data_IF_510891835501
#
_entry.id   IF_510891835501
#
_cell.length_a   1.000
_cell.length_b   1.000
_cell.length_c   1.000
_cell.angle_alpha   90.00
_cell.angle_beta   90.00
_cell.angle_gamma   90.00
#
_symmetry.space_group_name_H-M   'P 1'
#
loop_
_entity.id
_entity.type
_entity.pdbx_description
1 polymer ?
#
# COMPACT_ATOMS: atom_id res chain seq x y z
N UNK A 1 8.73 7.03 -11.33
CA UNK A 1 9.93 7.76 -10.36
C UNK A 1 9.49 9.10 -9.99
N UNK A 2 9.97 9.94 -9.20
CA UNK A 2 9.35 11.41 -9.19
C UNK A 2 9.87 11.96 -10.03
N UNK A 3 10.29 12.05 -11.27
CA UNK A 3 10.83 12.46 -12.11
C UNK A 3 9.77 12.83 -13.10
N UNK A 4 8.75 11.51 -13.31
CA UNK A 4 8.02 11.11 -13.86
C UNK A 4 6.77 11.45 -13.21
N UNK A 5 6.70 11.39 -12.19
CA UNK A 5 5.55 11.96 -11.57
C UNK A 5 5.36 13.86 -11.12
N UNK A 6 7.02 14.26 -11.57
CA UNK A 6 6.99 15.84 -11.07
C UNK A 6 5.76 16.27 -12.78
N UNK A 7 6.18 15.37 -14.04
CA UNK A 7 6.40 15.83 -15.32
C UNK A 7 4.71 15.66 -15.36
N UNK A 8 3.91 14.67 -14.95
CA UNK A 8 2.15 14.56 -14.83
C UNK A 8 1.90 16.12 -13.79
N UNK A 9 2.36 16.50 -13.00
CA UNK A 9 1.67 17.57 -12.34
C UNK A 9 1.80 18.44 -12.78
N UNK A 10 3.03 18.67 -13.23
CA UNK A 10 3.04 19.78 -14.67
C UNK A 10 2.21 20.34 -15.58
N UNK A 11 1.38 18.94 -16.13
CA UNK A 11 0.82 18.81 -17.20
C UNK A 11 -0.17 19.29 -16.44
N UNK A 12 -1.00 18.68 -15.48
CA UNK A 12 -2.01 18.92 -14.82
C UNK A 12 -2.17 20.32 -14.27
N UNK A 13 -1.42 20.84 -13.87
CA UNK A 13 -1.21 22.39 -13.20
C UNK A 13 -1.38 23.24 -14.38
N UNK A 14 -0.77 23.07 -15.26
CA UNK A 14 -0.23 24.42 -16.40
C UNK A 14 -0.86 24.26 -17.29
N UNK A 15 -1.35 22.66 -18.26
CA UNK A 15 -1.98 22.58 -19.63
C UNK A 15 -3.29 23.19 -19.87
N UNK A 16 -4.12 23.93 -20.57
CA UNK A 16 -5.22 24.17 -20.44
C UNK A 16 -6.65 23.21 -20.24
N UNK A 17 -5.97 21.65 -20.96
CA UNK A 17 -6.94 20.52 -20.08
C UNK A 17 -6.49 20.07 -18.85
N UNK A 18 -5.34 20.27 -18.22
CA UNK A 18 -5.55 19.97 -16.83
C UNK A 18 -6.48 20.93 -15.89
N UNK A 19 -6.08 22.25 -16.17
CA UNK A 19 -6.76 22.79 -15.36
C UNK A 19 -8.13 23.02 -15.46
N UNK A 20 -8.66 22.68 -17.03
CA UNK A 20 -10.53 22.54 -17.19
C UNK A 20 -10.81 21.13 -16.14
N UNK A 21 -9.97 20.01 -16.28
CA UNK A 21 -10.26 18.72 -15.46
C UNK A 21 -9.72 19.12 -13.70
N UNK A 22 -9.20 20.05 -13.32
CA UNK A 22 -8.80 20.56 -12.48
C UNK A 22 -10.11 20.93 -11.67
N UNK A 23 -10.10 22.14 -12.61
CA UNK A 23 -11.65 22.58 -11.98
C UNK A 23 -12.97 22.17 -12.11
N UNK A 24 -13.48 21.13 -12.84
CA UNK A 24 -14.32 19.85 -12.75
C UNK A 24 -14.43 19.33 -11.34
N UNK A 25 -12.84 18.62 -11.31
CA UNK A 25 -13.27 17.69 -9.88
C UNK A 25 -13.42 18.87 -9.22
N UNK A 26 -12.62 19.87 -8.62
CA UNK A 26 -12.53 20.45 -7.55
C UNK A 26 -14.19 21.19 -7.33
N UNK A 27 -14.76 21.03 -8.07
CA UNK A 27 -16.69 21.47 -8.28
C UNK A 27 -17.29 19.61 -7.79
N UNK A 28 -17.08 18.66 -7.64
CA UNK A 28 -17.00 17.66 -7.57
C UNK A 28 -16.68 17.52 -5.54
N UNK A 29 -15.45 17.44 -5.54
CA UNK A 29 -14.45 17.29 -3.88
C UNK A 29 -13.42 18.22 -3.70
N UNK A 30 -13.84 18.48 -2.51
CA UNK A 30 -12.11 19.01 -2.11
C UNK A 30 -11.51 18.17 -1.92
N UNK A 31 -10.50 18.00 -2.31
CA UNK A 31 -9.34 17.66 -2.14
C UNK A 31 -7.89 17.84 -1.63
N UNK A 32 -7.35 17.23 -1.04
CA UNK A 32 -5.84 17.72 -0.63
C UNK A 32 -4.89 16.66 -1.32
N UNK A 33 -3.45 17.27 -2.43
CA UNK A 33 -2.66 16.73 -2.55
C UNK A 33 -2.05 15.96 -1.89
N UNK A 34 -1.99 14.74 -1.79
CA UNK A 34 -1.04 13.66 -1.14
C UNK A 34 -0.17 13.37 -1.83
N UNK A 35 1.11 12.78 -1.45
CA UNK A 35 1.84 11.82 -2.11
C UNK A 35 2.49 11.01 -1.37
N UNK A 36 3.16 9.69 -1.59
CA UNK A 36 4.07 8.52 -0.98
C UNK A 36 4.83 8.84 -2.02
N UNK A 37 5.99 7.76 -1.55
CA UNK A 37 6.78 6.43 -1.92
C UNK A 37 6.66 4.91 -1.82
N UNK A 38 6.06 4.39 -2.47
CA UNK A 38 5.61 2.59 -2.56
C UNK A 38 7.10 1.87 -2.68
N UNK A 39 6.98 1.03 -1.49
CA UNK A 39 7.64 0.03 -1.95
C UNK A 39 7.03 -0.92 -2.01
N UNK A 40 7.57 -1.83 -3.13
CA UNK A 40 6.85 -3.42 -2.94
C UNK A 40 8.18 -4.11 -2.52
N UNK A 41 7.22 -4.73 -1.37
CA UNK A 41 8.09 -5.99 -0.63
C UNK A 41 7.96 -7.11 -1.54
N UNK A 42 6.54 -7.61 -1.61
CA UNK A 42 6.90 -8.55 -2.88
C UNK A 42 5.06 -8.74 -3.59
N UNK A 43 4.90 -9.33 -4.86
CA UNK A 43 3.84 -8.69 -6.05
C UNK A 43 4.25 -10.24 -6.74
N UNK A 44 3.19 -10.66 -7.01
CA UNK A 44 2.29 -11.51 -7.92
C UNK A 44 2.19 -10.43 -9.15
N UNK A 45 2.74 -9.97 -10.06
CA UNK A 45 2.29 -9.22 -11.45
C UNK A 45 1.13 -9.99 -12.00
N UNK A 46 1.50 -10.65 -12.47
CA UNK A 46 -0.09 -11.92 -13.18
C UNK A 46 -0.91 -11.25 -13.00
N UNK A 47 -1.00 -11.85 -11.17
CA UNK A 47 -2.63 -11.88 -10.76
C UNK A 47 -2.44 -10.10 -10.33
N UNK A 48 -1.51 -9.23 -10.04
CA UNK A 48 -1.94 -7.98 -9.77
C UNK A 48 -2.55 -7.62 -11.54
N UNK A 49 -2.26 -7.71 -12.57
CA UNK A 49 -2.53 -7.04 -14.09
C UNK A 49 -3.91 -7.77 -14.22
N UNK A 50 -4.24 -8.96 -13.70
CA UNK A 50 -5.68 -9.41 -13.97
C UNK A 50 -6.68 -9.31 -12.98
N UNK A 51 -6.45 -8.67 -11.95
CA UNK A 51 -7.83 -8.78 -11.11
C UNK A 51 -7.97 -7.14 -10.99
N UNK A 52 -9.14 -7.02 -11.37
CA UNK A 52 -9.57 -5.29 -11.65
C UNK A 52 -10.66 -4.52 -9.81
N UNK A 53 -11.27 -5.80 -9.54
CA UNK A 53 -11.53 -5.57 -8.05
C UNK A 53 -11.38 -6.61 -7.16
N UNK A 54 -10.31 -5.32 -6.28
CA UNK A 54 -9.46 -6.39 -5.06
C UNK A 54 -9.86 -5.67 -3.53
N UNK A 55 -9.30 -6.17 -2.58
CA UNK A 55 -9.33 -6.07 -1.39
C UNK A 55 -7.86 -5.47 -0.91
N UNK A 56 -7.88 -4.42 -0.82
CA UNK A 56 -6.09 -3.76 -0.19
C UNK A 56 -6.73 -3.51 1.85
N UNK A 57 -6.19 -4.19 2.29
CA UNK A 57 -5.67 -4.27 3.86
C UNK A 57 -4.76 -3.12 4.11
N UNK A 58 -4.82 -2.32 4.84
CA UNK A 58 -4.35 -1.16 5.12
C UNK A 58 -4.07 -1.52 6.69
N UNK A 59 -2.44 -1.45 6.91
CA UNK A 59 -2.21 -1.61 8.83
C UNK A 59 -1.24 -0.67 8.68
N UNK A 60 -1.25 1.31 9.56
CA UNK A 60 -0.54 1.98 9.98
C UNK A 60 0.43 1.66 11.01
N UNK A 61 1.39 1.80 10.61
CA UNK A 61 2.57 1.47 12.17
C UNK A 61 4.10 2.40 11.87
N UNK A 62 4.20 2.79 13.11
CA UNK A 62 5.82 3.27 13.63
C UNK A 62 6.61 2.62 13.89
N UNK A 63 7.87 2.84 13.39
CA UNK A 63 8.40 1.99 13.93
C UNK A 63 9.27 1.86 16.00
N UNK A 64 9.23 1.13 16.53
CA UNK A 64 9.67 1.26 17.82
C UNK A 64 10.62 1.83 18.08
N UNK A 65 10.74 2.11 19.34
CA UNK A 65 12.35 2.76 20.28
C UNK A 65 13.15 1.27 19.80
N UNK A 66 14.61 2.46 18.95
CA UNK A 66 15.46 1.55 19.23
C UNK A 66 16.01 0.53 17.63
N UNK A 67 14.43 0.63 16.89
CA UNK A 67 14.53 -0.33 15.81
C UNK A 67 14.65 0.68 14.87
N UNK A 68 15.67 0.03 13.45
CA UNK A 68 16.27 1.08 13.07
C UNK A 68 15.52 0.60 11.62
N UNK A 69 15.65 1.31 10.41
CA UNK A 69 14.99 0.63 8.94
C UNK A 69 15.48 -0.05 7.95
N UNK A 70 17.06 -0.16 8.71
CA UNK A 70 17.63 -1.72 7.95
C UNK A 70 17.16 -2.99 8.67
N UNK A 71 16.90 -2.75 9.98
CA UNK A 71 16.38 -4.29 10.48
C UNK A 71 15.10 -4.40 10.14
N UNK A 72 14.11 -3.55 10.05
CA UNK A 72 12.69 -3.94 9.95
C UNK A 72 13.04 -4.11 8.19
N UNK A 73 13.70 -3.63 7.37
CA UNK A 73 13.81 -3.98 5.81
C UNK A 73 14.38 -5.35 5.99
N UNK A 74 14.92 -5.88 6.49
CA UNK A 74 15.99 -7.27 7.08
C UNK A 74 14.69 -8.20 7.47
N UNK A 75 14.07 -7.68 8.51
CA UNK A 75 12.25 -8.36 8.78
C UNK A 75 11.56 -8.60 7.30
N UNK A 76 11.46 -7.88 6.77
CA UNK A 76 10.45 -7.76 5.52
C UNK A 76 10.78 -8.93 4.38
N UNK A 77 12.67 -9.15 4.07
CA UNK A 77 13.09 -10.05 3.49
C UNK A 77 12.87 -11.45 3.83
N UNK A 78 13.01 -11.45 5.43
CA UNK A 78 12.96 -13.07 6.02
C UNK A 78 11.51 -13.36 5.90
N UNK A 79 10.59 -12.50 6.41
CA UNK A 79 9.06 -12.83 5.88
C UNK A 79 8.59 -13.61 4.32
N UNK A 80 9.32 -12.30 3.33
CA UNK A 80 8.88 -13.03 1.86
C UNK A 80 9.77 -14.46 1.86
N UNK A 81 11.01 -14.36 2.18
CA UNK A 81 11.78 -15.66 1.83
C UNK A 81 10.81 -17.21 2.64
N UNK A 82 10.35 -16.71 3.39
CA UNK A 82 9.48 -17.93 4.50
C UNK A 82 7.88 -18.17 3.55
N UNK A 83 7.77 -16.78 3.14
CA UNK A 83 6.45 -17.38 2.27
C UNK A 83 6.34 -16.52 1.13
N UNK A 84 7.08 -17.07 -0.02
CA UNK A 84 7.53 -16.93 -1.00
C UNK A 84 5.95 -16.37 -2.14
N UNK A 85 5.35 -17.41 -1.96
CA UNK A 85 3.45 -17.32 -2.50
C UNK A 85 2.59 -16.19 -1.90
N UNK A 86 3.25 -15.70 -1.00
CA UNK A 86 2.45 -14.99 0.11
C UNK A 86 1.35 -15.91 0.92
N UNK A 87 0.21 -15.57 1.10
CA UNK A 87 -1.19 -16.07 1.77
C UNK A 87 -2.02 -15.47 1.28
N UNK A 88 -2.81 -15.51 0.34
CA UNK A 88 -4.06 -15.34 0.29
C UNK A 88 -3.93 -14.09 -1.01
N UNK A 89 -3.06 -13.55 -0.46
CA UNK A 89 -2.32 -12.33 -0.85
C UNK A 89 -1.69 -12.16 -2.32
N UNK A 90 -1.80 -11.33 -3.54
CA UNK A 90 -1.11 -11.11 -4.48
C UNK A 90 -0.49 -9.79 -4.53
N UNK A 91 0.12 -9.26 -3.75
CA UNK A 91 0.88 -8.19 -3.17
C UNK A 91 0.87 -7.77 -1.91
N UNK A 92 2.38 -7.78 -1.11
CA UNK A 92 2.47 -6.78 -0.18
C UNK A 92 3.74 -5.24 -0.27
N UNK A 93 2.98 -4.58 0.05
CA UNK A 93 3.61 -3.48 0.02
C UNK A 93 3.56 -2.32 1.17
N UNK A 94 5.20 -1.43 1.60
CA UNK A 94 5.11 0.03 2.03
C UNK A 94 4.78 1.04 1.31
N UNK A 95 3.86 1.98 2.02
CA UNK A 95 3.98 2.99 1.67
C UNK A 95 3.94 4.80 2.61
N UNK A 96 5.39 4.91 2.47
CA UNK A 96 5.32 6.28 3.24
C UNK A 96 4.89 7.29 2.54
N UNK A 97 4.06 8.32 3.30
CA UNK A 97 4.16 9.28 2.65
C UNK A 97 5.00 10.38 2.76
N UNK A 98 4.66 11.62 1.91
CA UNK A 98 5.55 12.19 1.63
C UNK A 98 5.26 13.82 1.76
N UNK A 99 4.53 14.20 0.84
CA UNK A 99 3.83 15.68 0.47
C UNK A 99 2.05 15.43 1.12
N UNK A 100 1.96 16.20 2.10
CA UNK A 100 1.20 16.14 2.53
C UNK A 100 0.71 15.35 3.80
N UNK A 101 1.76 14.24 4.02
CA UNK A 101 1.32 13.75 5.10
C UNK A 101 1.47 13.71 6.37
N UNK A 102 1.46 14.84 6.55
CA UNK A 102 1.30 15.39 8.49
C UNK A 102 -0.13 14.94 8.37
N UNK A 103 -1.41 14.72 8.13
CA UNK A 103 -2.16 13.85 8.80
C UNK A 103 -2.26 12.69 8.94
N UNK A 104 -1.34 12.04 8.06
CA UNK A 104 -1.47 10.76 8.27
C UNK A 104 -1.49 9.74 9.75
N UNK A 105 -1.89 8.71 9.62
CA UNK A 105 -2.30 7.62 11.05
C UNK A 105 -0.86 7.30 11.75
N UNK A 106 0.31 7.66 11.01
CA UNK A 106 1.63 6.70 11.44
C UNK A 106 2.02 7.19 10.58
N UNK A 107 3.59 6.60 10.58
CA UNK A 107 4.98 6.89 10.06
C UNK A 107 5.04 6.16 8.53
N UNK A 108 4.08 4.79 8.30
CA UNK A 108 4.28 4.41 7.38
C UNK A 108 2.92 3.68 7.21
N UNK A 109 2.30 2.88 6.20
CA UNK A 109 1.79 2.13 6.30
C UNK A 109 1.76 0.37 5.29
N UNK A 110 1.74 -0.54 5.59
CA UNK A 110 1.87 -1.69 5.22
C UNK A 110 0.57 -2.18 4.69
N UNK A 111 0.49 -2.67 3.50
CA UNK A 111 -1.10 -2.78 2.51
C UNK A 111 -0.92 -4.32 1.70
N UNK A 112 -1.35 -4.62 2.27
CA UNK A 112 -1.56 -6.41 1.17
C UNK A 112 -2.96 -5.98 0.45
N UNK A 113 -2.69 -6.53 -0.55
CA UNK A 113 -3.56 -6.64 -1.75
C UNK A 113 -3.91 -8.32 -1.96
N UNK A 114 -5.52 -8.22 -1.62
CA UNK A 114 -6.02 -9.63 -2.50
C UNK A 114 -6.55 -9.83 -3.79
N UNK A 115 -6.65 -10.44 -4.28
CA UNK A 115 -7.50 -10.61 -5.60
C UNK A 115 -9.18 -10.73 -4.98
N UNK A 116 -9.28 -11.08 -4.60
CA UNK A 116 -11.08 -11.30 -3.87
C UNK A 116 -11.46 -11.50 -2.25
N UNK A 117 -12.36 -11.77 -2.07
CA UNK A 117 -12.39 -11.96 -0.59
C UNK A 117 -11.83 -13.47 -0.30
N UNK A 118 -11.89 -14.46 -0.69
CA UNK A 118 -11.42 -15.51 -0.79
C UNK A 118 -10.28 -15.64 -0.12
N UNK A 119 -9.25 -14.89 -0.75
CA UNK A 119 -7.99 -14.74 -0.85
C UNK A 119 -7.40 -13.59 0.66
N UNK A 120 -8.07 -12.92 1.10
CA UNK A 120 -8.78 -12.63 2.65
C UNK A 120 -8.79 -12.91 3.68
N UNK A 121 -10.19 -13.68 3.42
CA UNK A 121 -10.34 -14.88 4.60
C UNK A 121 -9.21 -15.82 3.88
N UNK A 122 -8.72 -16.61 3.18
CA UNK A 122 -7.63 -17.04 3.13
C UNK A 122 -6.47 -16.99 4.40
N UNK A 123 -6.07 -15.57 4.02
CA UNK A 123 -4.77 -14.86 5.19
C UNK A 123 -5.67 -14.87 6.58
N UNK A 124 -6.71 -14.38 6.64
CA UNK A 124 -7.50 -14.54 8.21
C UNK A 124 -7.55 -15.66 9.07
N UNK A 125 -7.50 -16.88 8.08
CA UNK A 125 -7.32 -18.38 8.19
C UNK A 125 -6.39 -18.75 9.04
N UNK A 126 -5.28 -17.93 7.95
CA UNK A 126 -3.65 -18.49 8.26
C UNK A 126 -3.56 -17.52 9.70
N UNK A 127 -3.71 -16.86 9.50
CA UNK A 127 -3.33 -15.75 11.01
C UNK A 127 -3.83 -16.79 12.11
N UNK A 128 -5.32 -17.09 11.93
CA UNK A 128 -5.95 -18.08 13.49
C UNK A 128 -5.14 -19.17 13.25
N UNK A 129 -4.85 -20.29 12.32
CA UNK A 129 -3.97 -21.46 12.35
C UNK A 129 -2.64 -21.02 12.98
N UNK A 130 -1.98 -19.94 13.10
CA UNK A 130 -0.52 -19.70 13.95
C UNK A 130 0.15 -18.87 13.44
N UNK A 131 -0.25 -18.31 12.41
CA UNK A 131 0.44 -17.68 11.22
C UNK A 131 0.69 -16.53 12.22
N UNK A 132 -0.47 -15.89 13.56
CA UNK A 132 -0.52 -14.84 14.34
C UNK A 132 1.50 -14.67 15.34
N UNK A 133 2.05 -15.76 14.94
CA UNK A 133 3.24 -16.00 15.43
C UNK A 133 4.22 -14.99 15.16
N UNK A 134 3.91 -15.01 13.52
CA UNK A 134 4.78 -14.39 12.38
C UNK A 134 4.25 -12.72 12.10
N UNK A 135 2.84 -12.83 12.91
CA UNK A 135 2.17 -11.26 13.09
C UNK A 135 3.16 -10.65 14.38
N UNK A 136 3.09 -11.50 15.48
CA UNK A 136 3.95 -10.78 16.75
C UNK A 136 5.04 -10.87 16.50
N UNK A 137 5.58 -11.67 15.84
CA UNK A 137 7.36 -11.68 15.57
C UNK A 137 7.73 -10.01 15.28
N UNK A 138 7.19 -10.12 14.18
CA UNK A 138 7.08 -8.45 13.24
C UNK A 138 6.41 -7.46 14.44
N UNK A 139 5.32 -7.47 15.32
CA UNK A 139 5.19 -6.45 16.23
C UNK A 139 6.36 -6.30 17.43
N UNK A 140 7.18 -6.92 17.41
CA UNK A 140 9.21 -6.61 18.16
C UNK A 140 9.31 -5.50 16.92
N UNK A 141 9.04 -4.99 15.76
CA UNK A 141 9.46 -4.16 15.17
C UNK A 141 8.93 -2.75 14.89
N UNK A 142 7.75 -2.88 15.17
CA UNK A 142 6.76 -1.87 14.63
C UNK A 142 5.01 -1.52 16.29
N UNK A 143 4.81 -0.75 15.77
CA UNK A 143 3.76 -0.70 16.81
C UNK A 143 2.80 0.03 15.72
N UNK A 144 1.51 -0.74 15.37
CA UNK A 144 0.75 -0.79 14.41
C UNK A 144 -0.90 -1.12 14.95
N UNK A 145 -1.42 0.08 14.11
CA UNK A 145 -3.15 0.24 14.45
C UNK A 145 -3.84 -1.19 13.84
N UNK A 146 -4.97 -1.15 13.82
CA UNK A 146 -5.62 -2.20 13.43
C UNK A 146 -5.43 -2.12 12.04
N UNK A 147 -6.55 -3.02 11.49
CA UNK A 147 -6.06 -3.59 9.84
C UNK A 147 -7.53 -2.62 9.41
N UNK A 148 -7.01 -1.62 8.26
CA UNK A 148 -8.31 -1.20 7.52
C UNK A 148 -8.46 -1.52 6.00
N UNK A 149 -9.83 -2.25 5.64
CA UNK A 149 -10.08 -3.18 4.56
C UNK A 149 -11.01 -2.34 3.53
N UNK A 150 -10.39 -2.09 2.56
CA UNK A 150 -10.99 -1.07 1.46
C UNK A 150 -11.31 -2.01 0.36
N UNK A 151 -11.99 -1.75 -0.53
CA UNK A 151 -12.23 -2.37 -2.10
C UNK A 151 -11.84 -1.39 -2.92
N UNK A 152 -10.73 -1.68 -3.66
CA UNK A 152 -9.59 -1.55 -4.71
C UNK A 152 -10.17 -1.52 -5.94
N UNK A 153 -10.62 -0.52 -7.21
CA UNK A 153 -11.22 -0.55 -7.79
C UNK A 153 -9.94 -0.26 -9.03
N UNK A 154 -9.47 -1.30 -10.11
CA UNK A 154 -8.29 -0.87 -10.91
C UNK A 154 -9.05 0.23 -12.13
N UNK A 155 -9.33 1.51 -11.76
CA UNK A 155 -9.46 1.77 -13.31
C UNK A 155 -8.75 2.28 -14.31
N UNK A 156 -7.36 2.37 -13.93
CA UNK A 156 -6.48 2.88 -15.50
C UNK A 156 -5.51 1.81 -14.95
N UNK A 157 -4.77 0.94 -16.37
CA UNK A 157 -3.15 -0.13 -16.22
C UNK A 157 -2.63 1.18 -17.16
N UNK A 158 -1.26 0.86 -16.79
CA UNK A 158 -0.55 2.15 -17.31
C UNK A 158 -0.07 0.86 -18.56
N UNK A 159 -0.02 1.20 -19.75
CA UNK A 159 0.44 0.33 -21.03
C UNK A 159 -0.76 -0.78 -21.58
N UNK A 160 -1.90 -0.26 -21.22
CA UNK A 160 -3.43 -0.81 -21.87
C UNK A 160 -4.02 -0.04 -22.58
#
# INVERSE_FOLDING_TARGET
DHATSAKGWQLWLNTPEGKKLNTEWQSIAKCDLKMATVYTRWADVDAMNSSKNRFAMWNWCDLKEGVTSESLIAKHASIVENYPGGIGNIGWFGFFPLIGGATAPASFANILIFPDMAGLMEHKQWIAEGGWKVRQDYYNYVDCQGDYVMIEEVRHQPGT
#
